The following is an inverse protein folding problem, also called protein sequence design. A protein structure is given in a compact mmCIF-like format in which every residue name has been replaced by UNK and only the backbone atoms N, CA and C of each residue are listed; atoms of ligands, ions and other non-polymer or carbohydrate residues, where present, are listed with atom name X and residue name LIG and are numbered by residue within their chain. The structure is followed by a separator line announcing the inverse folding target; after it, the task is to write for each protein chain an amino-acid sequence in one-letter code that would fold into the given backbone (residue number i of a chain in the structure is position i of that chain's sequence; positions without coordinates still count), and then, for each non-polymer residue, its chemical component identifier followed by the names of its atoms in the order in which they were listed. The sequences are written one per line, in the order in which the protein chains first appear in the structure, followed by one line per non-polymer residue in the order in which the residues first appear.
data_IF_494105944946
#
_entry.id   IF_494105944946
#
_cell.length_a   1.000
_cell.length_b   1.000
_cell.length_c   1.000
_cell.angle_alpha   90.00
_cell.angle_beta   90.00
_cell.angle_gamma   90.00
#
_symmetry.space_group_name_H-M   'P 1'
#
loop_
_entity.id
_entity.type
_entity.pdbx_description
1 polymer ?
#
# COMPACT_ATOMS: atom_id res chain seq x y z
N UNK A 1 11.23 -1.79 6.57
CA UNK A 1 10.04 -2.61 6.61
C UNK A 1 9.64 -2.18 5.16
N UNK A 2 9.83 -3.78 4.26
CA UNK A 2 9.33 -3.82 3.23
C UNK A 2 7.56 -2.90 2.93
N UNK A 3 7.43 -1.36 2.06
CA UNK A 3 6.53 -0.90 1.59
C UNK A 3 5.42 -2.14 0.47
N UNK A 4 4.41 -2.05 0.85
CA UNK A 4 3.36 -2.31 -0.12
C UNK A 4 2.53 -1.25 -0.25
N UNK A 5 1.79 -1.00 -1.83
CA UNK A 5 0.81 0.41 -1.75
C UNK A 5 -0.13 -0.16 -2.03
N UNK A 6 -1.23 0.51 -1.11
CA UNK A 6 -2.72 -0.30 -0.91
C UNK A 6 -3.13 -0.19 -2.78
N UNK A 7 -3.54 -1.26 -3.35
CA UNK A 7 -4.35 -1.41 -4.49
C UNK A 7 -3.39 -1.44 -5.48
N UNK A 8 -1.74 -1.29 -5.51
CA UNK A 8 -0.78 -1.82 -5.97
C UNK A 8 -0.81 -3.40 -6.54
N UNK A 9 -0.75 -3.88 -7.40
CA UNK A 9 -0.72 -5.29 -8.25
C UNK A 9 1.08 -6.08 -7.64
N UNK A 10 0.89 -7.21 -6.85
CA UNK A 10 2.20 -7.68 -6.75
C UNK A 10 1.37 -9.18 -6.89
N UNK A 11 2.99 -9.55 -8.27
CA UNK A 11 2.83 -11.29 -8.00
C UNK A 11 3.58 -11.87 -6.31
N UNK A 12 3.59 -13.10 -5.75
CA UNK A 12 4.30 -13.90 -5.20
C UNK A 12 5.54 -13.50 -5.31
N UNK A 13 6.61 -13.53 -6.72
CA UNK A 13 7.63 -13.11 -7.01
C UNK A 13 8.39 -11.78 -6.24
N UNK A 14 7.27 -10.87 -6.43
CA UNK A 14 7.46 -9.77 -6.81
C UNK A 14 7.34 -9.39 -4.97
N UNK A 15 6.28 -9.88 -4.09
CA UNK A 15 6.38 -9.63 -2.74
C UNK A 15 7.77 -10.76 -2.38
N UNK A 16 8.07 -11.16 -2.89
CA UNK A 16 9.28 -12.72 -2.26
C UNK A 16 10.46 -11.63 -2.64
N UNK A 17 10.64 -10.56 -3.41
CA UNK A 17 11.60 -9.94 -3.99
C UNK A 17 11.54 -8.82 -3.32
N UNK A 18 10.49 -8.09 -3.11
CA UNK A 18 10.54 -6.94 -2.14
C UNK A 18 10.91 -7.16 -0.45
N UNK A 19 10.68 -8.39 -0.16
CA UNK A 19 10.76 -9.27 1.26
C UNK A 19 12.47 -9.35 1.09
N UNK A 20 12.99 -9.52 0.03
CA UNK A 20 14.59 -10.14 0.48
C UNK A 20 14.41 -11.93 0.59
N UNK A 21 13.04 -12.36 0.27
CA UNK A 21 12.86 -13.88 0.86
C UNK A 21 14.53 -14.68 -0.08
N UNK A 22 15.12 -15.19 0.67
CA UNK A 22 16.43 -15.97 0.01
C UNK A 22 15.79 -17.39 -0.91
N UNK A 23 16.67 -17.38 -2.20
CA UNK A 23 15.35 -18.03 -2.88
C UNK A 23 15.54 -19.80 -2.32
N UNK A 24 15.83 -20.27 -1.74
CA UNK A 24 15.88 -21.47 -0.42
C UNK A 24 14.70 -21.36 -0.28
N UNK A 25 13.94 -20.02 0.49
CA UNK A 25 12.79 -19.93 1.29
C UNK A 25 11.81 -19.68 0.24
N UNK A 26 11.90 -19.87 -1.13
CA UNK A 26 10.70 -19.08 -1.87
C UNK A 26 9.69 -20.16 -1.83
N UNK A 27 9.60 -21.67 -2.34
CA UNK A 27 9.03 -22.67 -2.52
C UNK A 27 7.98 -22.67 -0.92
N UNK A 28 6.88 -23.85 -0.72
CA UNK A 28 6.26 -24.46 0.25
C UNK A 28 5.39 -23.73 0.73
N UNK A 29 5.45 -23.43 1.40
CA UNK A 29 4.34 -22.11 2.46
C UNK A 29 4.21 -21.27 1.64
N UNK A 30 4.40 -20.43 0.83
CA UNK A 30 4.50 -19.10 -0.16
C UNK A 30 3.28 -19.97 -1.45
N UNK A 31 3.32 -21.15 -1.50
CA UNK A 31 2.67 -21.72 -2.89
C UNK A 31 1.19 -21.86 -2.03
N UNK A 32 1.22 -21.82 -0.46
CA UNK A 32 -0.25 -21.93 0.49
C UNK A 32 -0.93 -20.72 0.04
N UNK A 33 -2.42 -20.49 0.83
CA UNK A 33 -2.93 -19.17 0.60
C UNK A 33 -2.26 -18.34 1.88
N UNK A 34 -1.09 -18.55 2.71
CA UNK A 34 -0.43 -17.74 3.64
C UNK A 34 0.92 -18.07 4.55
N UNK A 35 2.12 -17.35 4.71
CA UNK A 35 3.16 -17.49 5.17
C UNK A 35 3.10 -16.49 6.11
N UNK A 36 4.12 -16.74 7.49
CA UNK A 36 5.27 -16.49 8.32
C UNK A 36 6.28 -16.00 7.89
N UNK A 37 6.90 -15.10 7.51
CA UNK A 37 8.20 -14.30 6.88
C UNK A 37 8.30 -13.27 8.18
N UNK A 38 9.75 -13.05 8.54
CA UNK A 38 10.00 -11.94 9.35
C UNK A 38 9.36 -11.20 10.31
N UNK A 39 8.74 -11.62 11.29
CA UNK A 39 7.48 -11.34 11.83
C UNK A 39 6.48 -10.76 11.54
N UNK A 40 5.81 -10.90 10.11
CA UNK A 40 4.85 -10.67 9.57
C UNK A 40 3.99 -11.90 9.09
N UNK A 41 2.71 -11.88 8.62
CA UNK A 41 1.85 -12.58 8.01
C UNK A 41 1.86 -11.81 6.34
N UNK A 42 1.73 -13.33 5.55
CA UNK A 42 1.65 -12.37 4.36
C UNK A 42 0.30 -13.47 3.58
N UNK A 43 -0.97 -12.91 3.40
CA UNK A 43 -2.04 -13.71 3.32
C UNK A 43 -2.38 -13.58 1.61
N UNK A 44 -2.56 -14.47 0.90
CA UNK A 44 -2.34 -14.52 -0.26
C UNK A 44 -4.35 -15.11 -0.60
N UNK A 45 -5.70 -14.47 -0.88
CA UNK A 45 -6.72 -14.58 -1.27
C UNK A 45 -7.39 -14.41 -2.79
N UNK A 46 -8.27 -15.42 -2.83
CA UNK A 46 -8.78 -15.81 -4.50
C UNK A 46 -10.07 -15.77 -3.97
N UNK A 47 -10.76 -14.48 -4.61
CA UNK A 47 -11.85 -14.21 -4.51
C UNK A 47 -12.83 -15.00 -5.89
N UNK A 48 -13.80 -15.18 -5.06
CA UNK A 48 -14.79 -15.98 -6.54
C UNK A 48 -14.59 -16.72 -7.17
N UNK A 49 -13.21 -17.14 -7.30
CA UNK A 49 -12.11 -18.11 -8.18
C UNK A 49 -11.60 -19.23 -7.44
N UNK A 50 -12.18 -20.57 -7.76
CA UNK A 50 -11.05 -21.84 -7.38
C UNK A 50 -9.47 -21.73 -7.58
N UNK A 51 -8.56 -21.39 -6.63
CA UNK A 51 -7.53 -21.26 -6.96
C UNK A 51 -6.37 -22.33 -7.93
N UNK A 52 -5.20 -22.39 -8.02
CA UNK A 52 -4.46 -23.15 -8.56
C UNK A 52 -4.46 -24.66 -8.15
N UNK A 53 -4.83 -24.91 -7.31
CA UNK A 53 -5.39 -26.46 -7.19
C UNK A 53 -7.02 -26.88 -7.10
N UNK A 54 -7.91 -26.41 -7.73
CA UNK A 54 -8.97 -26.09 -8.02
C UNK A 54 -10.05 -26.03 -6.78
N UNK A 55 -9.37 -25.48 -5.43
CA UNK A 55 -10.14 -25.75 -4.32
C UNK A 55 -10.85 -24.14 -4.79
N UNK A 56 -12.30 -23.85 -4.34
CA UNK A 56 -12.77 -22.51 -4.27
C UNK A 56 -13.48 -23.06 -2.50
N UNK A 57 -12.75 -22.00 -1.84
CA UNK A 57 -12.69 -21.48 -0.40
C UNK A 57 -14.05 -20.67 -0.28
N UNK A 58 -15.21 -20.02 -0.99
CA UNK A 58 -16.02 -19.29 -1.38
C UNK A 58 -15.54 -17.83 -0.39
N UNK A 59 -13.92 -16.94 -0.69
CA UNK A 59 -13.54 -16.22 -0.22
C UNK A 59 -14.48 -14.54 -0.83
N UNK A 60 -14.79 -13.63 0.00
CA UNK A 60 -15.92 -12.62 -0.81
C UNK A 60 -15.79 -11.60 0.21
N UNK A 61 -15.87 -10.74 -0.61
CA UNK A 61 -16.14 -9.02 -0.07
C UNK A 61 -17.22 -9.39 0.64
N UNK A 62 -17.48 -8.59 1.90
CA UNK A 62 -18.66 -8.01 2.72
C UNK A 62 -18.29 -6.60 3.32
N UNK A 63 -18.96 -5.72 2.00
CA UNK A 63 -18.63 -4.41 1.81
C UNK A 63 -16.85 -4.29 2.03
N UNK A 64 -16.66 -3.13 3.07
CA UNK A 64 -15.20 -3.64 3.20
C UNK A 64 -14.23 -4.45 4.18
N UNK A 65 -15.39 -5.72 4.35
CA UNK A 65 -14.67 -6.81 5.19
C UNK A 65 -14.62 -7.71 4.59
N UNK A 66 -12.91 -8.35 4.51
CA UNK A 66 -12.79 -9.71 3.27
C UNK A 66 -13.27 -10.66 4.45
N UNK A 67 -13.65 -11.81 3.84
CA UNK A 67 -14.39 -13.11 4.29
C UNK A 67 -13.54 -13.62 3.37
N UNK A 68 -12.32 -14.63 4.69
CA UNK A 68 -11.01 -15.94 4.02
C UNK A 68 -11.29 -16.59 4.52
N UNK A 69 -11.15 -18.18 4.13
CA UNK A 69 -10.83 -18.98 4.92
C UNK A 69 -9.27 -19.49 4.41
N UNK A 70 -8.62 -20.11 5.68
CA UNK A 70 -7.61 -20.62 5.81
C UNK A 70 -7.14 -22.23 4.24
N UNK A 71 -6.10 -23.17 4.50
CA UNK A 71 -6.07 -24.00 4.16
C UNK A 71 -7.06 -25.21 4.42
N UNK A 72 -7.27 -25.86 3.93
CA UNK A 72 -7.70 -27.53 4.22
C UNK A 72 -7.52 -28.01 5.45
N UNK A 73 -8.11 -28.50 6.18
CA UNK A 73 -7.53 -29.20 7.65
C UNK A 73 -6.64 -28.15 8.65
N UNK A 74 -7.14 -27.10 8.14
CA UNK A 74 -6.73 -26.03 9.30
C UNK A 74 -8.34 -26.03 10.42
N UNK A 75 -7.11 -25.95 11.67
CA UNK A 75 -8.10 -25.36 12.73
C UNK A 75 -7.46 -24.57 13.90
N UNK A 76 -8.15 -24.12 14.24
CA UNK A 76 -7.99 -22.62 15.67
C UNK A 76 -6.74 -23.13 16.64
N UNK A 77 -6.96 -24.36 16.87
CA UNK A 77 -5.91 -24.75 17.61
C UNK A 77 -4.06 -25.36 16.90
N UNK A 78 -4.41 -24.83 15.68
CA UNK A 78 -3.28 -25.18 14.90
C UNK A 78 -1.87 -23.91 15.09
N UNK A 79 -1.00 -24.36 16.01
CA UNK A 79 0.18 -22.82 16.35
C UNK A 79 0.21 -21.44 15.37
N UNK A 80 0.04 -22.13 14.27
CA UNK A 80 0.25 -21.15 12.85
C UNK A 80 -0.73 -19.94 12.66
N UNK A 81 -2.07 -20.98 12.68
CA UNK A 81 -3.38 -20.09 13.01
C UNK A 81 -3.82 -19.23 14.28
N UNK A 82 -3.16 -19.98 15.73
CA UNK A 82 -2.83 -18.96 16.51
C UNK A 82 -2.25 -17.57 16.47
N UNK A 83 -0.98 -17.90 16.08
CA UNK A 83 0.16 -16.43 15.71
C UNK A 83 -0.75 -16.07 15.02
N UNK A 84 -1.21 -16.35 13.38
CA UNK A 84 -2.35 -15.54 12.87
C UNK A 84 -3.01 -14.63 12.95
N UNK A 85 -3.44 -14.99 14.39
CA UNK A 85 -4.82 -14.50 14.79
C UNK A 85 -4.85 -13.78 16.51
N UNK A 86 -3.72 -13.83 16.51
CA UNK A 86 -3.54 -13.83 17.78
C UNK A 86 -3.30 -11.72 18.05
N UNK A 87 -3.57 -11.25 17.00
CA UNK A 87 -3.01 -9.83 16.38
C UNK A 87 -1.26 -9.42 17.12
N UNK A 88 -0.72 -9.92 17.14
CA UNK A 88 0.35 -9.32 17.77
C UNK A 88 1.53 -9.52 16.37
N UNK A 89 1.37 -9.59 15.29
CA UNK A 89 2.01 -9.81 14.03
C UNK A 89 1.05 -9.24 13.39
N UNK A 90 1.76 -8.22 12.09
CA UNK A 90 1.35 -7.67 10.78
C UNK A 90 0.32 -8.70 9.91
N UNK A 91 -0.69 -8.44 9.30
CA UNK A 91 -1.32 -9.75 8.51
C UNK A 91 -1.28 -8.42 7.23
N UNK A 92 -0.37 -8.91 5.96
CA UNK A 92 -1.00 -7.86 5.13
C UNK A 92 -1.12 -9.52 4.42
N UNK A 93 -2.43 -8.54 3.58
CA UNK A 93 -3.48 -9.36 2.38
C UNK A 93 -3.47 -9.02 1.33
N UNK A 94 -3.33 -9.62 0.10
CA UNK A 94 -3.29 -9.48 -1.24
C UNK A 94 -4.90 -10.22 -1.69
N UNK A 95 -5.19 -9.62 -2.82
CA UNK A 95 -6.29 -10.44 -3.57
C UNK A 95 -6.00 -10.33 -4.43
N UNK A 96 -6.84 -11.54 -5.51
CA UNK A 96 -7.04 -11.31 -6.84
C UNK A 96 -8.46 -11.95 -7.29
N UNK A 97 -9.16 -11.44 -8.30
CA UNK A 97 -10.72 -11.67 -8.67
C UNK A 97 -10.42 -13.04 -9.74
N UNK A 98 -9.44 -13.07 -10.47
CA UNK A 98 -9.12 -13.74 -11.58
C UNK A 98 -8.05 -14.83 -11.75
N UNK A 99 -8.23 -15.80 -11.62
CA UNK A 99 -6.84 -17.09 -11.50
C UNK A 99 -5.98 -16.61 -12.82
N UNK A 100 -4.73 -16.91 -12.34
CA UNK A 100 -3.11 -16.19 -12.80
C UNK A 100 -3.10 -14.72 -12.66
N UNK A 101 -3.80 -14.04 -12.32
CA UNK A 101 -3.08 -12.40 -12.49
C UNK A 101 -2.51 -11.84 -10.63
N UNK A 102 -2.01 -10.87 -10.92
CA UNK A 102 -1.30 -10.59 -10.47
C UNK A 102 -2.39 -10.47 -8.65
N UNK A 103 -1.69 -10.13 -7.73
CA UNK A 103 -2.74 -10.03 -6.68
C UNK A 103 -3.15 -8.24 -6.02
N UNK A 104 -4.16 -7.91 -5.89
CA UNK A 104 -3.87 -6.36 -5.38
C UNK A 104 -3.79 -6.53 -3.90
N UNK A 105 -2.75 -5.81 -3.39
CA UNK A 105 -2.70 -5.54 -2.09
C UNK A 105 -4.06 -4.78 -1.27
N UNK A 106 -4.39 -5.16 -0.81
CA UNK A 106 -5.76 -4.82 0.46
C UNK A 106 -5.24 -4.21 2.00
N UNK A 107 -3.98 -4.10 2.23
CA UNK A 107 -3.16 -3.71 3.10
C UNK A 107 -3.31 -4.17 4.29
N UNK A 108 -2.98 -3.56 5.75
CA UNK A 108 -2.42 -4.33 7.00
C UNK A 108 -4.24 -5.05 7.14
N UNK A 109 -4.18 -5.95 7.84
CA UNK A 109 -5.58 -6.30 8.63
C UNK A 109 -5.60 -6.96 10.08
N UNK A 110 -6.78 -6.72 10.23
CA UNK A 110 -6.79 -7.48 11.41
C UNK A 110 -8.58 -8.21 11.81
N UNK A 111 -8.05 -9.42 12.34
CA UNK A 111 -9.13 -10.68 12.49
C UNK A 111 -9.99 -9.46 13.40
N UNK A 112 -11.38 -9.22 12.79
CA UNK A 112 -12.85 -8.81 13.48
C UNK A 112 -13.77 -10.11 14.12
N UNK A 113 -13.63 -11.28 12.98
CA UNK A 113 -14.26 -12.31 13.83
C UNK A 113 -13.57 -13.52 13.25
N UNK A 114 -13.79 -14.86 14.19
CA UNK A 114 -13.48 -16.22 13.67
C UNK A 114 -13.95 -17.37 14.05
N UNK A 115 -14.53 -17.63 12.61
CA UNK A 115 -15.47 -19.43 12.72
C UNK A 115 -14.67 -20.62 13.19
N UNK A 116 -14.64 -21.19 14.12
CA UNK A 116 -13.90 -22.47 14.60
C UNK A 116 -14.57 -23.67 13.48
N UNK A 117 -14.32 -23.44 12.36
CA UNK A 117 -14.87 -24.12 10.88
C UNK A 117 -13.48 -24.70 10.63
N UNK A 118 -13.64 -25.87 10.17
CA UNK A 118 -12.40 -26.56 9.51
C UNK A 118 -13.13 -26.70 7.88
N UNK A 119 -12.29 -25.84 6.92
CA UNK A 119 -10.87 -24.84 7.25
C UNK A 119 -11.69 -23.52 8.18
N UNK A 120 -10.51 -23.00 8.72
CA UNK A 120 -10.97 -21.84 9.69
C UNK A 120 -11.23 -20.28 8.68
N UNK A 121 -12.45 -20.03 8.71
CA UNK A 121 -12.81 -18.89 8.39
C UNK A 121 -12.63 -17.46 9.42
N UNK A 122 -12.21 -16.67 9.00
CA UNK A 122 -11.72 -15.09 9.62
C UNK A 122 -12.16 -14.11 8.11
N UNK A 123 -12.92 -13.19 9.69
CA UNK A 123 -13.65 -11.91 8.90
C UNK A 123 -12.32 -10.96 8.81
N UNK A 124 -12.15 -10.00 8.17
CA UNK A 124 -10.37 -9.09 8.29
C UNK A 124 -11.14 -7.85 7.76
N UNK A 125 -10.39 -7.04 8.94
CA UNK A 125 -11.09 -5.24 8.21
C UNK A 125 -9.08 -4.97 8.29
N UNK A 126 -9.32 -3.46 7.29
CA UNK A 126 -8.05 -2.98 7.25
C UNK A 126 -8.20 -1.24 7.58
N UNK A 127 -6.75 -1.22 8.25
CA UNK A 127 -6.42 -0.08 8.30
C UNK A 127 -6.25 0.69 7.51
N UNK A 128 -7.40 2.12 7.18
CA UNK A 128 -7.66 2.87 6.33
C UNK A 128 -6.33 3.91 6.50
N UNK A 129 -5.66 4.10 7.45
CA UNK A 129 -4.97 5.13 7.90
C UNK A 129 -3.56 5.35 7.05
N UNK A 130 -3.14 4.53 6.11
CA UNK A 130 -1.95 4.28 5.93
C UNK A 130 -2.00 5.27 4.58
N UNK A 131 -3.02 5.09 3.81
CA UNK A 131 -3.07 5.78 2.44
C UNK A 131 -2.67 7.57 2.00
N UNK A 132 -3.14 8.10 3.37
CA UNK A 132 -3.30 9.48 3.40
C UNK A 132 -1.94 10.28 3.97
N UNK A 133 -0.64 9.83 4.01
CA UNK A 133 0.43 10.58 4.38
C UNK A 133 1.40 10.39 2.83
N UNK A 134 0.85 10.13 1.45
CA UNK A 134 1.97 10.52 0.45
C UNK A 134 0.95 10.64 -1.11
N UNK A 135 0.15 12.23 -0.68
CA UNK A 135 -0.21 12.94 -2.19
C UNK A 135 0.09 14.07 -1.71
N UNK A 136 0.09 14.44 -2.36
CA UNK A 136 1.07 16.46 -2.30
C UNK A 136 0.22 17.07 -2.90
N UNK A 137 0.32 18.74 -3.50
CA UNK A 137 1.59 19.29 -4.05
C UNK A 137 1.68 20.68 -3.51
N UNK A 138 2.77 21.14 -3.16
CA UNK A 138 2.88 22.74 -3.80
C UNK A 138 3.84 23.06 -4.65
N UNK A 139 4.26 23.23 -6.00
CA UNK A 139 4.73 24.13 -6.83
C UNK A 139 4.70 25.27 -6.17
N UNK A 140 6.20 25.44 -5.77
CA UNK A 140 6.47 27.32 -5.77
C UNK A 140 7.83 27.37 -6.91
N UNK A 141 7.09 28.68 -7.81
CA UNK A 141 7.52 28.94 -8.99
C UNK A 141 9.15 29.35 -8.14
N UNK A 142 9.89 28.89 -8.64
CA UNK A 142 11.68 29.86 -8.49
C UNK A 142 11.30 30.92 -9.89
N UNK A 143 11.01 32.26 -9.85
CA UNK A 143 11.19 33.52 -10.25
C UNK A 143 11.75 34.26 -9.07
N UNK A 144 13.29 33.89 -9.47
CA UNK A 144 14.47 35.00 -9.34
C UNK A 144 14.51 35.46 -10.31
N UNK A 145 14.25 37.18 -10.56
CA UNK A 145 14.60 37.84 -11.75
C UNK A 145 14.95 38.98 -10.95
N UNK A 146 16.10 39.64 -10.70
CA UNK A 146 16.58 40.66 -10.81
C UNK A 146 18.04 40.32 -11.41
N UNK A 147 18.01 40.56 -12.62
CA UNK A 147 19.28 40.69 -13.45
C UNK A 147 19.15 42.19 -13.76
N UNK A 148 20.47 42.93 -13.13
CA UNK A 148 20.79 44.21 -13.64
C UNK A 148 21.56 44.34 -14.98
N UNK A 149 20.75 45.03 -15.44
CA UNK A 149 21.73 45.78 -16.47
C UNK A 149 22.10 46.90 -15.83
N UNK A 150 23.16 47.70 -15.51
CA UNK A 150 23.54 49.30 -15.37
C UNK A 150 23.89 49.79 -16.96
N UNK A 151 23.41 50.20 -17.52
CA UNK A 151 23.62 50.63 -18.68
C UNK A 151 23.20 52.47 -18.40
N UNK A 152 23.38 53.53 -18.23
CA UNK A 152 23.73 54.61 -19.55
C UNK A 152 24.62 55.77 -19.17
N UNK A 153 25.75 56.09 -19.91
CA UNK A 153 26.37 57.13 -19.97
C UNK A 153 25.70 58.79 -20.34
N UNK A 154 25.96 59.30 -19.72
CA UNK A 154 25.79 61.27 -19.68
C UNK A 154 24.53 61.72 -21.03
N UNK A 155 24.31 62.43 -21.45
CA UNK A 155 24.60 63.92 -21.76
C UNK A 155 23.68 65.30 -20.97
N UNK A 156 24.52 66.42 -21.03
CA UNK A 156 23.54 67.42 -20.46
C UNK A 156 22.45 67.82 -21.06
N UNK A 157 21.29 68.72 -20.53
CA UNK A 157 21.50 70.22 -20.95
C UNK A 157 20.51 70.86 -19.79
N UNK A 158 20.86 72.69 -20.04
CA UNK A 158 20.20 73.26 -18.45
C UNK A 158 18.84 73.72 -19.25
N UNK A 159 18.65 74.74 -18.45
CA UNK A 159 17.42 75.22 -17.47
C UNK A 159 16.12 75.82 -18.03
N UNK A 160 14.93 75.91 -17.18
CA UNK A 160 14.14 77.22 -17.42
C UNK A 160 12.92 77.29 -15.53
N UNK A 161 13.13 78.40 -15.73
CA UNK A 161 12.62 79.20 -14.37
C UNK A 161 10.94 79.51 -14.84
N UNK A 162 10.18 79.15 -13.87
CA UNK A 162 9.49 80.48 -14.25
C UNK A 162 8.93 80.43 -12.67
N UNK A 163 8.81 82.02 -12.41
CA UNK A 163 8.21 82.25 -11.06
C UNK A 163 7.22 82.61 -10.22
N UNK A 164 6.73 82.41 -8.87
CA UNK A 164 5.69 83.10 -8.00
C UNK A 164 4.75 83.89 -8.56
N UNK A 165 3.24 83.96 -8.52
CA UNK A 165 3.00 85.29 -7.56
C UNK A 165 2.20 84.85 -6.36
N UNK A 166 2.24 85.96 -5.60
CA UNK A 166 2.30 86.26 -4.05
C UNK A 166 0.60 85.80 -3.51
N UNK A 167 0.60 85.37 -1.95
CA UNK A 167 -0.55 86.21 -0.98
C UNK A 167 0.44 85.82 0.04
#
# INVERSE_FOLDING_TARGET
MAAFDIGQNYTRADVQETLNVPHERRGGNWDTGYSEYEGAFYVFCNIGTAGRTGHDYENYWDGNVLVWRAKNGSNVRQPQIVKLLCGNLPVHVFYREEDRRPFTYAGCARAIEIDDVTPVKVSWSFDTEASHRQSTPIAREHSQEILQPDAKPGWRTKPNRKKIPLL
#
